data_IF_671478497434
#
_entry.id   IF_671478497434
#
_cell.length_a   1.000
_cell.length_b   1.000
_cell.length_c   1.000
_cell.angle_alpha   90.00
_cell.angle_beta   90.00
_cell.angle_gamma   90.00
#
_symmetry.space_group_name_H-M   'P 1'
#
loop_
_entity.id
_entity.type
_entity.pdbx_description
1 polymer ?
#
# COMPACT_ATOMS: atom_id res chain seq x y z
N UNK A 1 25.76 -50.20 43.94
CA UNK A 1 24.41 -49.60 43.80
C UNK A 1 23.68 -48.91 43.85
N UNK A 2 22.83 -48.93 45.29
CA UNK A 2 22.14 -47.97 46.07
C UNK A 2 23.03 -46.46 45.88
N UNK A 3 23.99 -45.91 45.79
CA UNK A 3 24.79 -44.50 45.75
C UNK A 3 24.09 -44.23 44.24
N UNK A 4 24.48 -45.22 43.12
CA UNK A 4 24.16 -45.08 41.62
C UNK A 4 22.89 -44.56 41.85
N UNK A 5 21.50 -45.36 42.35
CA UNK A 5 20.68 -44.93 42.37
C UNK A 5 20.37 -43.83 43.24
N UNK A 6 20.69 -43.39 43.91
CA UNK A 6 20.62 -42.21 44.54
C UNK A 6 21.19 -40.49 43.79
N UNK A 7 21.92 -40.87 42.99
CA UNK A 7 22.92 -40.08 41.99
C UNK A 7 21.88 -39.89 40.61
N UNK A 8 21.17 -40.75 40.29
CA UNK A 8 20.28 -40.78 39.02
C UNK A 8 18.62 -40.27 39.45
N UNK A 9 18.25 -40.19 41.05
CA UNK A 9 17.38 -39.73 41.49
C UNK A 9 17.38 -38.31 41.41
N UNK A 10 18.26 -37.75 41.92
CA UNK A 10 18.96 -37.12 42.11
C UNK A 10 18.95 -35.90 40.81
N UNK A 11 19.56 -36.21 39.62
CA UNK A 11 19.89 -35.72 38.66
C UNK A 11 18.46 -35.64 38.11
N UNK A 12 17.46 -36.59 37.90
CA UNK A 12 16.02 -36.28 37.74
C UNK A 12 15.45 -35.78 37.85
N UNK A 13 15.57 -34.96 39.66
CA UNK A 13 14.89 -34.09 40.15
C UNK A 13 15.37 -32.81 39.73
N UNK A 14 16.31 -32.16 39.50
CA UNK A 14 17.36 -31.55 39.10
C UNK A 14 16.20 -30.83 37.63
N UNK A 15 16.59 -31.81 37.03
CA UNK A 15 15.84 -31.51 35.64
C UNK A 15 14.72 -31.37 35.48
N UNK A 16 13.84 -31.63 36.53
CA UNK A 16 12.13 -31.49 36.46
C UNK A 16 12.03 -30.08 37.32
N UNK A 17 13.02 -29.44 38.28
CA UNK A 17 13.01 -28.15 38.54
C UNK A 17 12.69 -27.24 37.62
N UNK A 18 14.37 -26.88 36.52
CA UNK A 18 14.11 -26.11 35.71
C UNK A 18 13.03 -25.87 34.79
N UNK A 19 11.98 -26.84 34.73
CA UNK A 19 11.23 -27.17 33.48
C UNK A 19 10.04 -26.59 34.26
N UNK A 20 9.85 -26.04 35.46
CA UNK A 20 8.76 -26.04 36.25
C UNK A 20 8.49 -24.54 36.33
N UNK A 21 9.68 -23.56 36.58
CA UNK A 21 10.03 -22.46 36.76
C UNK A 21 9.72 -21.53 35.25
N UNK A 22 10.38 -22.61 34.36
CA UNK A 22 10.31 -21.75 32.92
C UNK A 22 8.45 -21.86 32.12
N UNK A 23 7.80 -22.63 32.67
CA UNK A 23 7.00 -22.66 31.87
C UNK A 23 5.94 -21.93 33.61
N UNK A 24 6.04 -21.76 34.50
CA UNK A 24 5.67 -20.62 35.22
C UNK A 24 5.46 -19.04 34.66
N UNK A 25 6.93 -18.90 34.21
CA UNK A 25 6.98 -17.58 33.37
C UNK A 25 6.71 -17.35 31.70
N UNK A 26 6.46 -18.31 31.73
CA UNK A 26 6.03 -18.34 30.32
C UNK A 26 4.11 -18.27 30.18
N UNK A 27 2.97 -18.86 31.30
CA UNK A 27 1.97 -18.92 31.55
C UNK A 27 1.71 -17.17 32.33
N UNK A 28 2.65 -16.81 33.00
CA UNK A 28 2.77 -15.28 33.98
C UNK A 28 2.52 -14.90 32.34
N UNK A 29 3.76 -15.14 31.40
CA UNK A 29 3.50 -13.88 30.43
C UNK A 29 2.32 -13.89 29.41
N UNK A 30 1.76 -15.19 29.32
CA UNK A 30 0.71 -14.90 28.37
C UNK A 30 -0.41 -14.36 29.05
N UNK A 31 -0.59 -14.15 30.54
CA UNK A 31 -1.67 -13.66 30.99
C UNK A 31 -1.48 -12.18 31.06
N UNK A 32 -0.34 -11.56 30.95
CA UNK A 32 -0.35 -9.80 30.84
C UNK A 32 -0.26 -9.72 29.30
N UNK A 33 0.21 -10.75 28.25
CA UNK A 33 -0.27 -10.25 27.06
C UNK A 33 -1.90 -10.48 26.67
N UNK A 34 -2.55 -11.51 27.20
CA UNK A 34 -3.79 -11.30 26.99
C UNK A 34 -4.53 -9.67 27.45
N UNK A 35 -4.05 -9.44 28.87
CA UNK A 35 -4.26 -8.28 29.06
C UNK A 35 -3.70 -6.87 29.02
N UNK A 36 -3.66 -7.39 27.59
CA UNK A 36 -2.59 -6.31 26.42
C UNK A 36 -1.07 -5.37 27.44
N UNK A 37 -0.97 -5.64 28.83
CA UNK A 37 0.55 -5.47 29.12
C UNK A 37 1.69 -5.96 28.71
N UNK A 38 2.34 -5.27 27.37
CA UNK A 38 2.86 -6.31 26.84
C UNK A 38 3.97 -5.84 26.96
N UNK A 39 4.65 -5.09 27.54
CA UNK A 39 6.02 -4.67 28.39
C UNK A 39 6.18 -5.34 29.47
N UNK A 40 5.38 -5.80 30.32
CA UNK A 40 5.30 -6.90 31.35
C UNK A 40 5.23 -8.43 30.79
N UNK A 41 4.45 -8.80 29.77
CA UNK A 41 4.52 -9.73 29.04
C UNK A 41 6.51 -10.36 28.49
N UNK A 42 6.99 -9.08 27.73
CA UNK A 42 7.98 -9.02 27.54
C UNK A 42 9.10 -9.81 28.80
N UNK A 43 8.82 -8.96 29.81
CA UNK A 43 9.45 -9.49 31.41
C UNK A 43 9.90 -11.17 31.26
N UNK A 44 8.25 -11.42 30.90
CA UNK A 44 7.73 -12.23 32.21
C UNK A 44 8.65 -13.55 30.79
N UNK A 45 8.56 -13.24 29.45
CA UNK A 45 9.28 -14.24 28.46
C UNK A 45 10.61 -13.92 28.33
N UNK A 46 11.28 -12.90 28.91
CA UNK A 46 12.71 -13.00 28.90
C UNK A 46 13.63 -13.62 30.63
N UNK A 47 12.48 -14.11 31.34
CA UNK A 47 12.74 -14.84 32.23
C UNK A 47 12.66 -16.11 32.07
N UNK A 48 11.32 -16.24 31.57
CA UNK A 48 11.57 -17.74 30.80
C UNK A 48 12.81 -18.22 29.86
N UNK A 49 13.40 -16.95 29.03
CA UNK A 49 14.71 -17.25 28.55
C UNK A 49 15.37 -17.41 29.29
N UNK A 50 16.10 -16.95 30.23
CA UNK A 50 17.15 -16.68 31.53
C UNK A 50 17.15 -18.44 32.43
N UNK A 51 15.62 -19.06 32.43
CA UNK A 51 15.80 -20.02 32.51
C UNK A 51 16.15 -21.29 31.44
N UNK A 52 15.75 -21.16 30.15
CA UNK A 52 15.49 -21.93 29.26
C UNK A 52 16.14 -21.12 27.79
N UNK A 53 17.07 -20.95 27.37
CA UNK A 53 17.33 -20.12 26.31
C UNK A 53 16.77 -20.82 24.55
N UNK A 54 16.71 -22.29 24.54
CA UNK A 54 16.14 -22.53 23.80
C UNK A 54 14.64 -22.77 23.56
N UNK A 55 13.93 -22.54 24.68
CA UNK A 55 12.59 -22.62 24.43
C UNK A 55 11.57 -22.17 23.16
N UNK A 56 11.39 -22.92 22.49
CA UNK A 56 10.46 -22.02 21.35
C UNK A 56 9.39 -21.16 21.77
N UNK A 57 8.22 -21.38 22.59
CA UNK A 57 7.19 -20.85 22.94
C UNK A 57 7.82 -19.39 23.42
N UNK A 58 8.64 -19.60 24.49
CA UNK A 58 9.22 -18.45 24.99
C UNK A 58 9.86 -17.22 24.07
N UNK A 59 10.35 -17.94 22.69
CA UNK A 59 11.22 -17.01 22.24
C UNK A 59 10.13 -16.41 20.92
N UNK A 60 8.60 -17.47 20.73
CA UNK A 60 7.80 -16.75 19.37
C UNK A 60 6.85 -16.03 20.31
N UNK A 61 6.87 -15.80 22.00
CA UNK A 61 5.98 -15.32 22.38
C UNK A 61 6.37 -13.92 22.73
N UNK A 62 7.45 -13.92 22.80
CA UNK A 62 8.56 -12.80 22.57
C UNK A 62 8.30 -12.05 21.72
N UNK A 63 8.79 -12.80 20.34
CA UNK A 63 8.89 -12.58 18.86
C UNK A 63 7.07 -11.24 19.18
N UNK A 64 6.03 -12.29 19.93
CA UNK A 64 4.58 -11.40 19.58
C UNK A 64 4.32 -10.15 20.27
N UNK A 65 5.23 -10.50 21.50
CA UNK A 65 5.07 -9.10 22.30
C UNK A 65 5.93 -7.96 21.53
N UNK A 66 6.51 -8.31 20.88
CA UNK A 66 7.43 -7.31 20.45
C UNK A 66 6.50 -6.42 19.58
N UNK A 67 5.77 -7.26 18.51
CA UNK A 67 5.27 -6.76 17.43
C UNK A 67 4.05 -5.97 17.93
N UNK A 68 3.55 -6.05 19.02
CA UNK A 68 2.22 -5.52 20.13
C UNK A 68 2.84 -4.49 20.24
N UNK A 69 3.87 -4.56 21.03
CA UNK A 69 4.57 -2.59 21.63
C UNK A 69 4.66 -2.42 19.89
N UNK A 70 4.99 -2.76 18.77
CA UNK A 70 5.15 -1.68 17.37
C UNK A 70 7.09 -1.59 17.06
N UNK A 71 7.48 -2.99 17.89
CA UNK A 71 9.10 -2.98 18.21
C UNK A 71 9.42 -3.90 17.11
N UNK A 72 8.99 -3.51 15.61
CA UNK A 72 8.65 -4.30 14.60
C UNK A 72 10.10 -5.19 14.12
N UNK A 73 11.23 -4.60 14.31
CA UNK A 73 12.53 -5.30 14.07
C UNK A 73 13.11 -5.78 14.91
N UNK A 74 12.73 -5.67 16.05
CA UNK A 74 12.86 -6.77 17.39
C UNK A 74 12.19 -8.29 17.13
N UNK A 75 10.71 -7.99 16.60
CA UNK A 75 10.14 -9.33 16.40
C UNK A 75 10.67 -9.83 15.02
N UNK A 76 10.99 -9.25 14.27
CA UNK A 76 11.62 -9.68 12.68
C UNK A 76 12.68 -10.46 13.32
N UNK A 77 13.50 -10.17 14.16
CA UNK A 77 15.13 -10.60 14.62
C UNK A 77 14.75 -11.98 15.14
N UNK A 78 13.61 -11.63 16.70
CA UNK A 78 13.33 -12.82 17.31
C UNK A 78 13.07 -14.07 16.32
N UNK A 79 12.23 -14.25 15.43
CA UNK A 79 10.65 -14.97 14.50
C UNK A 79 12.27 -15.09 14.02
N UNK A 80 13.09 -14.55 13.16
CA UNK A 80 14.16 -15.15 12.26
C UNK A 80 15.11 -15.94 12.44
N UNK A 81 15.31 -15.58 14.13
CA UNK A 81 16.21 -16.51 14.44
C UNK A 81 15.89 -18.10 15.29
N UNK A 82 14.44 -18.45 15.49
CA UNK A 82 13.67 -19.47 15.99
C UNK A 82 13.61 -20.01 14.45
N UNK A 83 12.96 -19.36 13.04
CA UNK A 83 13.06 -20.01 11.85
C UNK A 83 14.20 -20.60 11.36
N UNK A 84 15.40 -20.48 11.76
CA UNK A 84 16.75 -21.14 11.22
C UNK A 84 16.96 -22.09 11.87
N UNK A 85 16.57 -22.57 12.83
CA UNK A 85 16.64 -23.71 13.34
C UNK A 85 14.93 -24.91 13.33
N UNK A 86 14.41 -24.12 13.27
CA UNK A 86 12.70 -24.95 12.69
C UNK A 86 12.38 -25.88 11.35
N UNK A 87 12.70 -27.11 11.57
CA UNK A 87 11.94 -28.14 10.72
C UNK A 87 10.80 -28.06 10.63
N UNK A 88 9.61 -28.22 11.46
CA UNK A 88 8.26 -28.45 11.39
C UNK A 88 7.86 -27.42 10.64
N UNK A 89 7.21 -27.91 8.86
CA UNK A 89 6.47 -26.84 8.33
C UNK A 89 5.29 -26.12 8.84
N UNK A 90 4.17 -26.64 9.52
CA UNK A 90 3.63 -25.26 9.90
C UNK A 90 3.85 -24.87 11.36
N UNK A 91 5.08 -24.83 11.99
CA UNK A 91 5.52 -23.78 12.44
C UNK A 91 6.66 -23.07 11.89
N UNK A 92 7.34 -23.37 11.13
CA UNK A 92 7.59 -22.58 10.01
C UNK A 92 6.82 -21.61 8.82
N UNK A 93 6.12 -21.87 8.80
CA UNK A 93 4.56 -21.49 8.21
C UNK A 93 4.24 -20.32 9.07
N UNK A 94 3.92 -20.60 10.27
CA UNK A 94 3.51 -19.48 11.08
C UNK A 94 4.87 -18.35 11.51
N UNK A 95 5.79 -19.25 11.46
CA UNK A 95 7.54 -17.86 11.26
C UNK A 95 7.31 -17.03 10.10
N UNK A 96 7.29 -17.51 9.33
CA UNK A 96 7.63 -16.78 8.04
C UNK A 96 5.73 -15.75 8.03
N UNK A 97 5.06 -16.21 8.33
CA UNK A 97 3.54 -15.21 8.06
C UNK A 97 3.90 -14.48 9.08
N UNK A 98 4.57 -14.33 10.63
CA UNK A 98 4.77 -12.95 11.72
C UNK A 98 5.62 -12.65 11.41
N UNK A 99 6.74 -13.01 10.41
CA UNK A 99 7.92 -12.43 9.82
C UNK A 99 7.43 -11.20 8.68
N UNK A 100 6.54 -11.68 7.97
CA UNK A 100 5.85 -11.31 6.85
C UNK A 100 5.14 -9.97 7.29
N UNK A 101 4.37 -10.02 8.55
CA UNK A 101 3.31 -8.84 8.82
C UNK A 101 3.89 -8.08 9.65
N UNK A 102 5.47 -8.59 10.14
CA UNK A 102 6.35 -7.53 11.05
C UNK A 102 7.00 -6.52 10.05
N UNK A 103 7.66 -7.08 9.00
CA UNK A 103 7.70 -6.81 7.86
C UNK A 103 7.10 -5.80 7.22
N UNK A 104 5.49 -5.66 6.44
CA UNK A 104 4.79 -5.10 6.72
C UNK A 104 4.35 -4.00 7.11
N UNK A 105 4.11 -4.26 8.48
CA UNK A 105 4.17 -2.80 9.43
C UNK A 105 5.37 -2.13 9.70
N UNK A 106 6.44 -2.45 9.26
CA UNK A 106 7.46 -2.20 9.21
C UNK A 106 7.70 -0.85 7.89
N UNK A 107 7.50 -1.45 6.41
CA UNK A 107 7.14 -0.60 5.27
C UNK A 107 6.03 0.66 5.97
N UNK A 108 5.12 0.40 6.77
CA UNK A 108 3.91 1.48 6.89
C UNK A 108 4.90 2.44 7.65
N UNK A 109 5.32 2.38 8.68
CA UNK A 109 6.57 3.05 9.04
C UNK A 109 7.39 3.59 8.96
N UNK A 110 8.03 3.07 7.65
CA UNK A 110 9.05 3.99 6.71
C UNK A 110 7.99 4.64 5.75
N UNK A 111 7.05 4.51 5.44
CA UNK A 111 5.81 5.46 4.58
C UNK A 111 5.61 6.60 4.98
N UNK A 112 5.27 6.47 6.41
CA UNK A 112 5.03 7.91 7.34
C UNK A 112 6.26 8.49 7.45
N UNK A 113 6.99 7.97 7.22
CA UNK A 113 8.66 8.47 7.50
C UNK A 113 9.08 9.32 6.19
N UNK A 114 8.36 9.36 4.89
CA UNK A 114 8.58 9.58 4.13
C UNK A 114 9.68 8.69 3.24
N UNK A 115 10.14 7.58 3.87
CA UNK A 115 11.46 6.86 3.15
C UNK A 115 10.86 6.00 2.06
N UNK A 116 10.08 5.92 0.87
CA UNK A 116 9.73 5.22 -0.15
C UNK A 116 10.90 4.64 -0.60
N UNK A 117 11.97 4.70 -0.78
CA UNK A 117 12.91 3.93 -1.49
C UNK A 117 13.42 2.61 -0.63
N UNK A 118 13.28 2.92 1.20
CA UNK A 118 13.13 2.54 2.06
C UNK A 118 12.32 1.54 1.86
N UNK A 119 11.19 1.30 2.03
CA UNK A 119 9.66 0.89 2.41
C UNK A 119 9.43 0.27 0.89
N UNK A 120 9.95 0.35 0.26
CA UNK A 120 9.99 -0.67 -1.23
C UNK A 120 10.93 -1.77 -0.61
N UNK A 121 11.86 -1.22 -0.67
CA UNK A 121 12.97 -2.05 -0.22
C UNK A 121 12.43 -3.56 0.95
N UNK A 122 11.23 -2.59 1.91
CA UNK A 122 11.23 -3.32 2.82
C UNK A 122 9.84 -4.17 2.71
N UNK A 123 8.63 -3.78 1.81
CA UNK A 123 7.38 -4.78 1.13
C UNK A 123 8.14 -5.86 0.21
N UNK A 124 9.11 -5.67 -0.32
CA UNK A 124 9.58 -6.79 -0.83
C UNK A 124 10.15 -8.35 0.16
N UNK A 125 10.52 -7.59 1.32
CA UNK A 125 10.90 -8.68 2.10
C UNK A 125 9.84 -9.48 2.46
N UNK A 126 8.77 -8.59 2.86
CA UNK A 126 7.25 -9.24 3.46
C UNK A 126 6.59 -9.90 2.54
N UNK A 127 7.00 -9.39 0.83
CA UNK A 127 6.06 -10.59 -0.44
C UNK A 127 6.82 -11.67 0.13
N UNK A 128 8.57 -11.85 0.08
CA UNK A 128 9.13 -12.99 0.43
C UNK A 128 8.70 -13.85 1.42
N UNK A 129 8.35 -13.16 2.65
CA UNK A 129 8.22 -13.80 3.82
C UNK A 129 7.20 -14.88 3.48
N UNK A 130 5.89 -13.92 2.94
CA UNK A 130 4.57 -14.69 2.80
C UNK A 130 4.76 -15.71 1.75
N UNK A 131 5.42 -15.43 0.74
CA UNK A 131 5.79 -16.27 -0.30
C UNK A 131 6.25 -17.89 0.67
N UNK A 132 7.09 -17.87 1.81
CA UNK A 132 7.76 -18.81 2.26
C UNK A 132 6.78 -19.54 3.70
N UNK A 133 6.13 -18.55 3.91
CA UNK A 133 4.81 -19.05 4.41
C UNK A 133 4.10 -19.99 3.46
N UNK A 134 3.80 -19.71 3.01
CA UNK A 134 3.03 -20.67 1.69
C UNK A 134 3.36 -21.74 1.02
N UNK A 135 4.76 -21.83 0.91
CA UNK A 135 5.66 -22.99 0.57
C UNK A 135 5.67 -24.26 1.57
N UNK A 136 5.78 -23.41 3.05
CA UNK A 136 5.48 -24.49 3.86
C UNK A 136 3.87 -24.93 4.52
N UNK A 137 3.04 -24.25 4.32
CA UNK A 137 1.36 -23.55 4.16
C UNK A 137 0.45 -23.40 3.14
N UNK A 138 0.51 -24.38 2.67
CA UNK A 138 0.05 -23.57 0.98
C UNK A 138 -1.43 -23.52 0.92
N UNK A 139 -2.64 -23.80 2.22
CA UNK A 139 -3.55 -23.33 2.20
C UNK A 139 -4.15 -22.33 3.22
N UNK A 140 -3.34 -21.84 3.40
CA UNK A 140 -3.42 -20.55 4.65
C UNK A 140 -3.75 -19.69 3.48
N UNK A 141 -5.25 -19.26 3.92
CA UNK A 141 -5.69 -17.69 3.52
C UNK A 141 -5.31 -16.84 3.80
N UNK A 142 -5.02 -16.68 4.83
CA UNK A 142 -4.61 -15.07 5.96
C UNK A 142 -3.26 -14.99 5.26
N UNK A 143 -2.40 -15.78 4.98
CA UNK A 143 -1.01 -15.75 4.11
C UNK A 143 -1.47 -15.29 2.63
N UNK A 144 -2.11 -16.13 1.97
CA UNK A 144 -2.49 -15.32 0.45
C UNK A 144 -3.21 -14.19 0.32
N UNK A 145 -3.92 -13.51 1.12
CA UNK A 145 -4.68 -12.34 1.86
C UNK A 145 -3.65 -11.48 1.96
N UNK A 146 -2.70 -11.40 2.55
CA UNK A 146 -1.59 -10.52 2.99
C UNK A 146 -0.64 -10.28 2.28
N UNK A 147 -0.28 -11.41 1.26
CA UNK A 147 0.77 -11.73 -0.02
C UNK A 147 -0.01 -10.80 -1.08
N UNK A 148 -1.07 -11.05 -1.63
CA UNK A 148 -2.01 -10.39 -2.31
C UNK A 148 -2.06 -8.98 -1.76
N UNK A 149 -2.60 -8.10 -0.78
CA UNK A 149 -2.15 -6.62 0.10
C UNK A 149 -0.84 -6.44 -0.25
N UNK A 150 0.14 -7.02 -0.07
CA UNK A 150 1.61 -6.63 -0.03
C UNK A 150 2.13 -6.33 -1.38
N UNK A 151 1.98 -7.03 -2.08
CA UNK A 151 2.02 -7.07 -3.57
C UNK A 151 1.21 -5.81 -4.06
N UNK A 152 0.11 -5.39 -3.56
CA UNK A 152 -0.45 -3.95 -4.25
C UNK A 152 0.09 -2.99 -3.95
N UNK A 153 0.02 -3.07 -2.28
CA UNK A 153 0.79 -1.67 -1.50
C UNK A 153 2.31 -1.97 -2.89
N UNK A 154 3.19 -2.92 -2.79
CA UNK A 154 4.56 -2.28 -3.72
C UNK A 154 3.76 -1.65 -4.92
N UNK A 155 2.93 -1.88 -5.76
CA UNK A 155 3.23 -1.65 -7.26
C UNK A 155 2.12 -0.24 -6.81
N UNK A 156 1.75 0.53 -6.06
CA UNK A 156 1.85 1.30 -5.43
C UNK A 156 2.41 2.45 -4.90
N UNK A 157 3.69 1.59 -4.56
CA UNK A 157 4.93 2.42 -4.26
C UNK A 157 6.21 2.47 -5.24
N UNK A 158 6.08 1.36 -6.55
CA UNK A 158 6.65 1.77 -6.86
C UNK A 158 6.35 2.69 -8.37
N UNK A 159 4.91 3.02 -8.43
CA UNK A 159 3.92 3.55 -9.37
C UNK A 159 4.76 5.57 -8.54
N UNK A 160 4.52 5.49 -7.46
CA UNK A 160 4.96 6.89 -6.84
C UNK A 160 6.40 7.07 -7.31
N UNK A 161 7.02 6.23 -6.86
CA UNK A 161 8.54 6.33 -7.31
C UNK A 161 8.78 7.08 -8.69
N UNK A 162 8.08 6.33 -9.88
CA UNK A 162 8.45 6.46 -10.96
C UNK A 162 8.19 7.71 -11.27
N UNK A 163 7.06 8.48 -11.18
CA UNK A 163 6.45 9.82 -11.02
C UNK A 163 7.33 10.65 -10.26
N UNK A 164 8.20 10.49 -9.04
CA UNK A 164 9.46 11.30 -8.55
C UNK A 164 10.50 11.55 -9.59
N UNK A 165 10.87 10.49 -9.87
CA UNK A 165 11.59 10.65 -10.91
C UNK A 165 11.67 11.23 -12.34
N UNK A 166 10.11 11.24 -12.41
CA UNK A 166 10.24 12.36 -13.78
C UNK A 166 9.59 13.67 -13.35
N UNK A 167 9.69 14.37 -12.37
CA UNK A 167 9.54 15.15 -11.69
C UNK A 167 11.02 15.74 -11.65
N UNK A 168 11.74 15.14 -11.05
CA UNK A 168 13.18 15.91 -10.75
C UNK A 168 14.01 15.72 -11.99
N UNK A 169 13.61 15.23 -13.17
CA UNK A 169 14.15 14.85 -14.42
C UNK A 169 14.03 16.49 -15.55
N UNK A 170 12.55 16.94 -15.27
CA UNK A 170 12.05 18.33 -15.62
C UNK A 170 12.73 19.65 -14.51
N UNK A 171 13.02 19.21 -13.35
CA UNK A 171 13.89 20.19 -12.66
C UNK A 171 15.04 20.80 -13.50
N UNK A 172 16.01 20.06 -13.58
CA UNK A 172 17.58 20.04 -14.09
C UNK A 172 17.19 20.68 -15.32
N UNK A 173 16.75 20.44 -16.37
CA UNK A 173 15.87 21.41 -17.86
C UNK A 173 15.84 22.51 -17.39
N UNK A 174 15.15 23.04 -16.10
CA UNK A 174 15.19 24.90 -16.25
C UNK A 174 15.81 25.43 -15.69
N UNK A 175 17.25 24.76 -14.98
CA UNK A 175 18.38 25.16 -14.47
C UNK A 175 19.60 25.72 -15.48
N UNK A 176 19.49 25.20 -16.58
CA UNK A 176 20.54 25.51 -17.80
C UNK A 176 19.74 26.82 -18.58
N UNK A 177 18.70 27.74 -18.66
CA UNK A 177 17.91 28.46 -19.23
C UNK A 177 17.79 30.23 -19.10
N UNK A 178 18.62 30.24 -17.71
CA UNK A 178 18.82 31.23 -17.35
C UNK A 178 20.08 32.46 -17.33
N UNK A 179 21.43 31.99 -18.19
CA UNK A 179 21.62 33.18 -18.95
C UNK A 179 21.59 33.59 -20.04
N UNK A 180 21.14 34.30 -21.03
CA UNK A 180 21.15 35.54 -21.77
C UNK A 180 19.83 36.26 -21.78
N UNK A 181 20.10 37.29 -20.79
CA UNK A 181 18.58 38.55 -21.07
C UNK A 181 19.90 39.60 -22.02
N UNK A 182 19.31 39.57 -22.98
CA UNK A 182 19.79 41.05 -23.89
C UNK A 182 18.96 41.08 -24.88
N UNK A 183 17.60 42.05 -24.89
CA UNK A 183 17.06 43.16 -25.74
C UNK A 183 17.33 43.01 -26.82
N UNK A 184 16.48 43.12 -27.82
CA UNK A 184 16.15 43.90 -28.48
C UNK A 184 15.22 43.88 -29.87
N UNK A 185 14.15 44.59 -30.23
CA UNK A 185 13.09 44.77 -31.14
C UNK A 185 12.97 44.52 -32.43
N UNK A 186 12.32 43.77 -33.23
CA UNK A 186 11.83 44.41 -34.54
C UNK A 186 12.29 43.62 -35.82
N UNK A 187 11.54 43.11 -36.43
CA UNK A 187 11.35 43.61 -37.99
C UNK A 187 12.02 42.20 -39.22
N UNK A 188 11.68 41.31 -39.76
CA UNK A 188 11.59 41.13 -41.06
C UNK A 188 12.36 40.50 -42.07
N UNK A 189 11.88 39.43 -42.35
CA UNK A 189 12.21 38.48 -43.72
C UNK A 189 13.05 37.64 -44.32
N UNK A 190 13.02 36.44 -44.05
CA UNK A 190 13.31 35.43 -45.42
C UNK A 190 14.69 34.79 -45.60
N UNK A 191 14.62 33.41 -45.57
CA UNK A 191 14.34 33.03 -46.10
C UNK A 191 15.94 31.46 -45.80
N UNK A 192 14.83 30.50 -45.81
CA UNK A 192 15.53 28.88 -46.29
C UNK A 192 16.58 27.79 -45.44
N UNK A 193 16.53 27.58 -44.66
CA UNK A 193 15.79 25.64 -44.59
C UNK A 193 15.87 25.16 -43.78
N UNK A 194 14.25 24.22 -43.51
CA UNK A 194 14.02 23.06 -43.64
C UNK A 194 14.53 22.24 -42.85
N UNK A 195 13.37 21.50 -41.80
CA UNK A 195 12.45 20.41 -42.32
C UNK A 195 11.66 20.48 -41.04
N UNK A 196 10.28 20.63 -41.61
CA UNK A 196 8.91 20.31 -41.93
C UNK A 196 8.06 19.08 -40.59
N UNK A 197 7.22 19.55 -40.30
CA UNK A 197 6.01 19.32 -40.34
C UNK A 197 5.07 20.57 -39.22
N UNK A 198 4.29 21.35 -39.60
CA UNK A 198 3.34 22.40 -39.28
C UNK A 198 2.66 22.49 -40.82
N UNK A 199 1.38 22.17 -41.19
CA UNK A 199 0.78 22.35 -42.14
C UNK A 199 -0.87 22.73 -40.83
N UNK A 200 -1.50 23.54 -41.27
CA UNK A 200 -2.78 24.16 -40.91
C UNK A 200 -3.36 23.02 -40.56
N UNK A 201 -3.57 21.94 -39.84
CA UNK A 201 -4.70 20.95 -39.81
C UNK A 201 -6.33 22.27 -40.36
N UNK A 202 -6.66 21.45 -41.84
CA UNK A 202 -7.62 21.93 -42.53
C UNK A 202 -9.43 21.56 -41.62
N UNK A 203 -9.39 20.75 -40.54
CA UNK A 203 -9.58 20.19 -39.49
C UNK A 203 -9.34 20.20 -38.03
N UNK A 204 -9.08 21.59 -37.16
CA UNK A 204 -8.87 21.69 -36.09
C UNK A 204 -8.27 23.58 -36.14
N UNK A 205 -10.26 24.04 -35.60
CA UNK A 205 -10.42 25.46 -36.12
C UNK A 205 -9.99 26.63 -35.04
N UNK A 206 -9.70 26.46 -33.40
CA UNK A 206 -8.97 27.03 -32.48
C UNK A 206 -7.73 26.83 -32.17
N UNK A 207 -6.97 25.35 -32.81
CA UNK A 207 -5.28 25.13 -32.58
C UNK A 207 -5.49 24.94 -31.27
N UNK A 208 -5.96 24.05 -30.27
CA UNK A 208 -6.17 23.83 -29.35
C UNK A 208 -5.39 22.08 -29.60
N UNK A 209 -5.20 21.67 -30.82
CA UNK A 209 -4.72 20.15 -30.75
C UNK A 209 -6.10 19.31 -31.58
N UNK A 210 -7.04 19.39 -30.75
CA UNK A 210 -8.40 18.41 -31.12
C UNK A 210 -9.01 18.32 -32.18
N UNK A 211 -9.20 17.91 -33.15
CA UNK A 211 -9.37 17.98 -34.44
C UNK A 211 -11.06 18.33 -34.23
N UNK A 212 -11.72 19.35 -34.93
CA UNK A 212 -13.01 19.23 -35.74
C UNK A 212 -14.08 18.59 -35.50
N UNK A 213 -13.34 17.26 -35.78
CA UNK A 213 -14.26 15.69 -36.11
C UNK A 213 -14.68 15.14 -34.93
N UNK A 214 -13.46 15.23 -33.72
CA UNK A 214 -14.09 14.71 -32.58
C UNK A 214 -14.73 15.82 -31.47
N UNK A 215 -14.64 16.88 -31.83
CA UNK A 215 -15.25 18.14 -30.63
C UNK A 215 -17.02 18.37 -31.54
N UNK A 216 -17.35 18.14 -32.69
CA UNK A 216 -18.62 18.19 -33.47
C UNK A 216 -19.53 17.01 -32.86
N UNK A 217 -18.94 16.19 -32.46
CA UNK A 217 -19.45 14.38 -32.51
C UNK A 217 -19.62 13.73 -33.92
N UNK A 218 -20.35 12.76 -33.52
CA UNK A 218 -21.03 11.82 -34.61
C UNK A 218 -22.53 12.11 -34.18
N UNK A 219 -23.11 12.81 -34.09
CA UNK A 219 -24.38 12.72 -33.42
C UNK A 219 -25.53 13.18 -35.10
N UNK A 220 -26.03 12.38 -35.30
CA UNK A 220 -27.05 12.88 -36.91
C UNK A 220 -28.17 13.26 -36.38
N UNK A 221 -29.25 14.05 -35.58
CA UNK A 221 -29.52 14.35 -35.00
C UNK A 221 -29.49 15.82 -34.08
N UNK A 222 -28.32 16.16 -33.97
CA UNK A 222 -27.98 17.62 -33.91
C UNK A 222 -27.76 18.45 -35.27
N UNK A 223 -28.62 19.35 -34.98
CA UNK A 223 -29.23 20.34 -36.71
C UNK A 223 -27.84 21.47 -36.45
N UNK A 224 -27.68 22.14 -34.86
CA UNK A 224 -26.33 22.95 -34.95
C UNK A 224 -25.17 22.25 -34.11
N UNK A 225 -23.87 22.93 -34.40
CA UNK A 225 -22.60 22.67 -34.15
C UNK A 225 -22.57 22.56 -32.46
N UNK A 226 -22.18 21.48 -31.65
CA UNK A 226 -22.19 21.57 -30.37
C UNK A 226 -21.75 22.90 -29.81
N UNK A 227 -22.47 23.15 -28.60
CA UNK A 227 -22.22 24.64 -27.72
C UNK A 227 -22.11 23.68 -26.67
N UNK A 228 -21.29 23.97 -25.39
CA UNK A 228 -20.84 23.37 -24.40
C UNK A 228 -21.51 24.28 -23.20
N UNK A 229 -20.88 25.35 -23.33
CA UNK A 229 -20.98 26.63 -22.25
C UNK A 229 -22.23 27.04 -22.84
N UNK A 230 -22.60 27.13 -24.09
CA UNK A 230 -24.02 28.69 -24.55
C UNK A 230 -23.70 29.50 -24.94
N UNK A 231 -22.20 30.10 -25.00
CA UNK A 231 -21.37 31.18 -25.24
C UNK A 231 -22.69 31.40 -26.63
N UNK A 232 -21.89 30.65 -27.65
CA UNK A 232 -22.97 31.22 -28.62
C UNK A 232 -21.66 30.68 -30.43
N UNK A 233 -20.44 30.10 -29.48
CA UNK A 233 -19.23 29.86 -29.86
C UNK A 233 -19.77 28.10 -30.06
N UNK A 234 -19.72 27.28 -31.19
CA UNK A 234 -19.32 26.25 -31.41
C UNK A 234 -18.41 25.33 -30.65
N UNK A 235 -17.75 24.52 -29.82
CA UNK A 235 -16.96 23.78 -29.05
C UNK A 235 -15.93 23.61 -30.01
N UNK A 236 -15.76 23.59 -31.48
CA UNK A 236 -14.75 23.41 -32.34
C UNK A 236 -13.77 24.68 -32.97
N UNK A 237 -14.60 25.38 -32.38
CA UNK A 237 -13.89 26.90 -32.23
C UNK A 237 -13.58 27.74 -31.31
N UNK A 238 -13.87 26.54 -30.14
CA UNK A 238 -13.45 27.54 -28.68
C UNK A 238 -12.37 27.15 -28.10
N UNK A 239 -11.46 27.65 -27.53
CA UNK A 239 -10.27 27.52 -26.35
C UNK A 239 -10.69 26.90 -25.36
N UNK A 240 -11.66 27.20 -24.66
CA UNK A 240 -12.33 26.03 -23.42
C UNK A 240 -13.84 26.03 -23.73
N UNK A 241 -14.13 24.82 -24.02
CA UNK A 241 -15.82 24.57 -23.90
C UNK A 241 -16.58 24.49 -23.65
N UNK A 242 -15.88 24.21 -22.51
CA UNK A 242 -17.14 24.29 -21.45
C UNK A 242 -16.85 25.47 -19.98
N UNK A 243 -15.92 26.23 -20.77
CA UNK A 243 -15.60 27.81 -19.94
C UNK A 243 -15.29 27.78 -18.21
N UNK A 244 -14.81 26.23 -17.65
CA UNK A 244 -14.18 26.40 -16.83
C UNK A 244 -13.29 27.53 -16.33
N UNK A 245 -12.31 27.85 -17.55
CA UNK A 245 -10.92 28.42 -16.95
C UNK A 245 -9.92 27.57 -17.49
N UNK A 246 -10.05 25.95 -18.24
CA UNK A 246 -8.98 25.44 -18.39
C UNK A 246 -9.13 25.42 -19.97
N UNK A 247 -7.89 25.36 -20.72
CA UNK A 247 -8.22 24.99 -21.65
C UNK A 247 -8.10 23.78 -22.11
N UNK A 248 -9.02 23.60 -23.87
CA UNK A 248 -9.38 22.27 -24.13
C UNK A 248 -8.41 21.82 -24.30
N UNK A 249 -7.38 22.09 -25.04
CA UNK A 249 -5.72 21.48 -24.74
C UNK A 249 -5.23 21.22 -23.58
N UNK A 250 -5.16 21.21 -22.71
CA UNK A 250 -4.76 20.71 -21.41
C UNK A 250 -5.44 19.43 -20.91
N UNK A 251 -6.75 19.81 -21.07
CA UNK A 251 -7.84 18.91 -20.79
C UNK A 251 -8.03 17.39 -21.97
N UNK A 252 -8.13 17.31 -22.98
CA UNK A 252 -7.86 16.77 -24.07
C UNK A 252 -7.12 15.34 -23.57
N UNK A 253 -5.85 15.64 -23.19
CA UNK A 253 -4.80 14.47 -22.96
C UNK A 253 -4.04 14.31 -23.82
N UNK A 254 -3.38 12.87 -23.63
CA UNK A 254 -1.87 12.68 -24.74
C UNK A 254 -2.55 12.01 -26.23
N UNK A 255 -4.04 11.66 -26.64
CA UNK A 255 -4.31 11.34 -27.21
C UNK A 255 -5.40 12.47 -28.02
N UNK A 256 -5.11 13.10 -28.79
CA UNK A 256 -6.83 13.63 -29.09
C UNK A 256 -7.26 13.30 -29.79
N UNK A 257 -7.04 12.52 -30.92
CA UNK A 257 -8.61 11.26 -31.53
C UNK A 257 -9.08 10.33 -30.18
N UNK A 258 -8.95 10.70 -29.09
CA UNK A 258 -9.77 9.78 -28.28
C UNK A 258 -9.49 11.02 -26.54
N UNK A 259 -9.23 11.70 -26.64
CA UNK A 259 -9.98 12.88 -25.61
C UNK A 259 -10.29 12.00 -24.22
N UNK A 260 -9.06 12.31 -22.97
CA UNK A 260 -9.56 12.13 -21.84
C UNK A 260 -10.98 12.32 -20.96
N UNK A 261 -11.46 11.48 -20.56
CA UNK A 261 -12.44 10.72 -19.83
C UNK A 261 -12.93 10.06 -18.76
N UNK A 262 -12.44 10.89 -17.71
CA UNK A 262 -11.99 10.74 -16.52
C UNK A 262 -12.72 9.95 -15.12
N UNK A 263 -14.06 10.75 -15.29
CA UNK A 263 -15.63 9.69 -15.21
C UNK A 263 -15.69 8.37 -15.80
N UNK A 264 -15.47 8.55 -16.73
CA UNK A 264 -16.51 7.03 -18.12
C UNK A 264 -18.00 7.31 -17.80
N UNK A 265 -18.39 8.74 -18.08
CA UNK A 265 -19.64 8.72 -18.08
C UNK A 265 -19.67 8.99 -19.69
N UNK A 266 -19.00 9.36 -20.35
CA UNK A 266 -18.75 8.94 -21.64
C UNK A 266 -18.87 11.20 -22.37
N UNK A 267 -18.47 11.85 -21.66
CA UNK A 267 -18.06 13.39 -21.76
C UNK A 267 -17.08 13.00 -21.81
N UNK A 268 -16.30 13.88 -22.81
CA UNK A 268 -14.56 14.55 -22.97
C UNK A 268 -14.71 15.53 -21.37
N UNK A 269 -13.29 15.08 -20.33
CA UNK A 269 -12.64 16.50 -19.73
C UNK A 269 -13.33 17.92 -20.01
N UNK A 270 -12.54 18.20 -21.54
CA UNK A 270 -13.16 19.41 -22.05
C UNK A 270 -14.19 19.71 -22.12
N UNK A 271 -15.05 18.77 -21.89
CA UNK A 271 -16.13 19.42 -22.15
C UNK A 271 -17.45 19.05 -20.71
N UNK A 272 -16.65 18.91 -19.66
CA UNK A 272 -16.73 18.62 -18.42
C UNK A 272 -16.53 19.52 -16.79
N UNK A 273 -17.24 20.19 -16.45
CA UNK A 273 -17.14 20.92 -15.72
C UNK A 273 -16.56 20.34 -14.23
N UNK A 274 -16.78 19.16 -13.88
CA UNK A 274 -16.31 18.19 -13.12
C UNK A 274 -15.76 16.92 -13.55
N UNK A 275 -14.46 17.20 -14.51
CA UNK A 275 -14.06 16.50 -15.41
C UNK A 275 -14.32 14.35 -14.08
N UNK A 276 -13.94 14.52 -12.64
CA UNK A 276 -13.67 13.15 -11.80
C UNK A 276 -14.96 12.85 -11.17
N UNK A 277 -15.85 13.83 -11.68
CA UNK A 277 -17.42 13.94 -11.28
C UNK A 277 -17.39 13.54 -9.23
N UNK A 278 -16.00 14.71 -8.68
CA UNK A 278 -16.06 13.97 -7.62
C UNK A 278 -17.27 15.12 -6.22
N UNK A 279 -17.58 16.14 -7.03
CA UNK A 279 -18.44 17.23 -6.65
C UNK A 279 -17.64 18.99 -6.18
N UNK A 280 -16.15 18.86 -7.07
CA UNK A 280 -15.89 20.37 -7.11
C UNK A 280 -15.76 20.30 -8.27
N UNK A 281 -15.90 21.80 -8.96
CA UNK A 281 -15.74 22.05 -10.35
C UNK A 281 -14.49 22.19 -10.97
N UNK A 282 -13.64 21.87 -12.12
CA UNK A 282 -12.69 21.76 -12.22
C UNK A 282 -11.70 23.16 -12.59
N UNK A 283 -12.59 24.23 -12.56
CA UNK A 283 -12.45 25.93 -12.35
C UNK A 283 -11.45 26.14 -11.55
N UNK A 284 -12.28 25.46 -9.83
CA UNK A 284 -12.00 25.62 -8.57
C UNK A 284 -10.45 24.43 -8.06
N UNK A 285 -10.87 23.56 -8.83
CA UNK A 285 -9.65 22.75 -8.62
C UNK A 285 -8.32 23.38 -8.74
N UNK A 286 -7.46 23.47 -7.55
CA UNK A 286 -6.41 24.32 -7.51
C UNK A 286 -5.35 23.14 -8.39
N UNK A 287 -4.20 24.03 -9.74
CA UNK A 287 -3.32 22.77 -10.46
C UNK A 287 -2.70 22.15 -9.36
N UNK A 288 -2.67 22.50 -8.20
CA UNK A 288 -1.44 21.77 -7.09
C UNK A 288 -2.61 20.45 -6.53
N UNK A 289 -3.95 20.59 -7.03
CA UNK A 289 -4.49 19.30 -6.62
C UNK A 289 -5.36 18.56 -7.57
N UNK A 290 -4.06 18.37 -8.59
CA UNK A 290 -4.22 17.35 -9.03
C UNK A 290 -4.02 16.03 -8.22
N UNK A 291 -4.50 14.64 -8.69
CA UNK A 291 -4.68 13.75 -7.62
C UNK A 291 -3.03 13.17 -7.17
N UNK A 292 -2.48 14.10 -6.50
CA UNK A 292 -1.05 13.73 -6.19
C UNK A 292 -1.39 12.74 -5.18
N UNK A 293 -1.44 11.17 -6.14
CA UNK A 293 -1.05 10.27 -5.96
C UNK A 293 -0.86 9.80 -4.03
N UNK A 294 -1.85 10.09 -3.47
CA UNK A 294 -2.12 9.74 -1.97
C UNK A 294 -3.81 9.39 -1.99
N UNK A 295 -3.42 8.10 -2.03
CA UNK A 295 -4.77 7.72 -1.02
C UNK A 295 -5.05 8.70 -0.07
N UNK A 296 -6.36 9.12 -0.02
CA UNK A 296 -6.77 9.93 0.72
C UNK A 296 -6.90 9.65 2.44
N UNK A 297 -6.17 10.11 3.75
CA UNK A 297 -6.31 10.18 4.71
C UNK A 297 -7.84 8.89 4.98
N UNK A 298 -8.90 9.39 4.21
CA UNK A 298 -10.23 8.86 4.43
C UNK A 298 -9.99 7.20 3.94
N UNK A 299 -9.37 7.32 2.75
CA UNK A 299 -9.37 5.86 1.90
C UNK A 299 -8.59 5.18 2.75
N UNK A 300 -7.12 5.24 3.10
CA UNK A 300 -6.65 4.45 4.08
C UNK A 300 -7.28 4.15 5.37
N UNK A 301 -7.48 5.38 5.81
CA UNK A 301 -8.76 4.30 6.79
C UNK A 301 -9.86 3.87 6.51
N UNK A 302 -10.94 3.76 5.33
CA UNK A 302 -11.70 2.97 4.73
C UNK A 302 -11.01 1.92 4.57
N UNK A 303 -9.66 1.64 3.90
CA UNK A 303 -9.19 0.43 3.96
C UNK A 303 -8.84 0.13 5.03
N UNK A 304 -8.13 0.21 6.13
CA UNK A 304 -7.98 0.21 7.54
C UNK A 304 -9.25 -0.41 8.38
N UNK A 305 -10.53 0.53 8.18
CA UNK A 305 -11.64 -0.08 8.77
C UNK A 305 -12.52 -0.92 7.94
N UNK A 306 -11.96 -1.23 6.75
CA UNK A 306 -12.94 -2.49 5.90
C UNK A 306 -12.19 -3.20 6.38
N UNK A 307 -10.47 -3.39 6.92
CA UNK A 307 -10.17 -4.59 7.56
C UNK A 307 -10.11 -4.96 8.98
N UNK A 308 -10.41 -3.72 9.62
CA UNK A 308 -11.11 -3.77 10.84
C UNK A 308 -12.55 -4.35 11.36
N UNK A 309 -13.17 -3.82 10.27
CA UNK A 309 -14.62 -4.47 10.01
C UNK A 309 -14.60 -5.64 9.70
N UNK A 310 -13.95 -6.30 8.78
CA UNK A 310 -14.03 -7.36 8.37
C UNK A 310 -12.98 -8.41 9.73
N UNK A 311 -12.11 -7.86 10.39
CA UNK A 311 -11.89 -8.26 11.52
C UNK A 311 -12.43 -8.73 12.88
N UNK A 312 -13.28 -7.93 12.95
CA UNK A 312 -14.49 -7.66 13.82
C UNK A 312 -15.46 -8.75 13.19
N UNK A 313 -15.95 -8.71 12.58
CA UNK A 313 -17.08 -9.94 11.79
C UNK A 313 -16.47 -11.23 11.82
N UNK A 314 -15.21 -11.33 11.46
CA UNK A 314 -14.19 -12.58 11.79
C UNK A 314 -14.33 -13.39 12.96
N UNK A 315 -14.09 -11.91 14.22
CA UNK A 315 -14.32 -12.25 15.27
C UNK A 315 -14.73 -12.75 16.21
N UNK A 316 -16.27 -11.75 15.46
CA UNK A 316 -17.34 -12.32 16.15
C UNK A 316 -18.20 -13.24 15.94
N UNK A 317 -17.87 -13.68 14.33
CA UNK A 317 -18.17 -15.35 14.17
C UNK A 317 -17.66 -16.43 14.47
N UNK A 318 -15.84 -16.42 14.88
CA UNK A 318 -15.02 -17.06 15.43
C UNK A 318 -15.80 -17.28 17.25
N UNK A 319 -16.51 -16.18 17.92
CA UNK A 319 -17.10 -16.07 19.41
C UNK A 319 -18.52 -16.99 19.17
N UNK A 320 -18.96 -16.64 17.84
CA UNK A 320 -19.94 -17.25 18.06
C UNK A 320 -20.14 -19.00 17.15
N UNK A 321 -19.20 -19.46 16.49
CA UNK A 321 -18.99 -20.60 16.56
C UNK A 321 -18.10 -21.67 17.68
N UNK A 322 -17.38 -20.58 18.88
CA UNK A 322 -17.23 -21.04 19.96
C UNK A 322 -18.17 -21.27 20.90
N UNK A 323 -19.16 -20.08 20.82
CA UNK A 323 -20.87 -20.63 21.55
C UNK A 323 -21.80 -21.22 21.07
N UNK A 324 -21.25 -21.89 20.02
CA UNK A 324 -22.25 -23.43 19.26
C UNK A 324 -21.57 -24.35 20.11
N UNK A 325 -20.66 -24.67 20.44
CA UNK A 325 -20.02 -25.90 21.14
C UNK A 325 -21.04 -26.09 22.42
N UNK A 326 -21.94 -27.08 21.70
CA UNK A 326 -22.67 -28.08 22.96
C UNK A 326 -21.49 -28.95 23.75
N UNK A 327 -21.31 -28.88 24.78
CA UNK A 327 -20.46 -29.62 25.55
C UNK A 327 -20.82 -30.87 25.14
N UNK A 328 -19.90 -31.51 24.88
CA UNK A 328 -19.51 -33.31 25.35
C UNK A 328 -19.18 -33.16 26.29
N UNK A 329 -19.58 -33.95 27.44
CA UNK A 329 -19.21 -34.05 28.64
C UNK A 329 -18.00 -35.62 28.22
N UNK A 330 -17.14 -35.22 28.57
CA UNK A 330 -16.42 -36.44 29.45
C UNK A 330 -15.14 -37.37 29.08
N UNK A 331 -13.54 -37.44 29.17
CA UNK A 331 -13.56 -38.56 28.65
C UNK A 331 -11.73 -38.03 28.66
N UNK A 332 -11.47 -38.31 30.14
CA UNK A 332 -9.73 -38.77 30.55
C UNK A 332 -9.59 -40.38 30.03
N UNK A 333 -8.17 -40.50 30.07
CA UNK A 333 -7.96 -41.60 29.69
C UNK A 333 -7.36 -41.51 28.32
N UNK A 334 -6.20 -40.99 27.84
CA UNK A 334 -4.87 -41.44 28.44
C UNK A 334 -3.85 -40.52 28.06
#
# INVERSE_FOLDING_TARGET
>A
MKNIFLLICFLIVSLSAFSQEENSYIRDGNGEYFDNNYGNSEVKYQKALAENPESYEAKFNLGDAFYKQKKYKEAITEFIAIAKNESNKTKLAQLYFNIGNSQLKQTEDLLKKQKLNEAIKQIDKSISSYKKSLINNHKDKEAKYNLAYAKHVKKQLENQKNQQNKDNKNQDNKDNKDSDKGDQDKDNQDNKNQDDKNKPNENDSDGDGIPDKVEKGNDPKQQEPRDTDKDGQPDYKDQDSDNDGIPDSEEAGEEPEKPKDTDKDGLPDYRDTDSDNDGIPDSKENPEQKPNNQISKEDALRLLQAVEIDEKNVQDKLKKIKGKVIPVKSGKDW
#
